data_IF_006725173310
#
_entry.id   IF_006725173310
#
_cell.length_a   1.000
_cell.length_b   1.000
_cell.length_c   1.000
_cell.angle_alpha   90.00
_cell.angle_beta   90.00
_cell.angle_gamma   90.00
#
_symmetry.space_group_name_H-M   'P 1'
#
loop_
_entity.id
_entity.type
_entity.pdbx_description
1 polymer ?
#
# COMPACT_ATOMS: atom_id res chain seq x y z
N UNK A 1 0.74 -32.88 5.04
CA UNK A 1 2.05 -32.14 4.37
C UNK A 1 1.46 -30.42 4.01
N UNK A 2 2.31 -29.44 5.11
CA UNK A 2 1.81 -28.16 4.86
C UNK A 2 2.43 -27.72 3.78
N UNK A 3 1.69 -27.58 2.64
CA UNK A 3 1.66 -27.15 1.37
C UNK A 3 1.76 -25.30 1.64
N UNK A 4 3.38 -24.88 1.45
CA UNK A 4 3.30 -23.68 2.07
C UNK A 4 3.39 -22.68 0.71
N UNK A 5 1.87 -22.29 0.51
CA UNK A 5 1.51 -21.39 -0.61
C UNK A 5 2.39 -20.62 -0.89
N UNK A 6 2.94 -20.47 -1.68
CA UNK A 6 4.00 -19.16 -1.79
C UNK A 6 2.81 -18.09 -2.65
N UNK A 7 2.27 -16.90 -2.14
CA UNK A 7 1.65 -15.78 -2.30
C UNK A 7 2.31 -15.04 -4.05
N UNK A 8 1.78 -14.91 -4.54
CA UNK A 8 2.67 -14.44 -5.86
C UNK A 8 2.70 -12.85 -5.61
N UNK A 9 3.75 -11.83 -6.46
CA UNK A 9 3.61 -10.54 -6.22
C UNK A 9 2.23 -9.67 -6.51
N UNK A 10 1.03 -10.28 -7.05
CA UNK A 10 -0.08 -9.42 -6.89
C UNK A 10 -0.72 -10.02 -5.91
N UNK A 11 -0.69 -10.65 -4.99
CA UNK A 11 -1.27 -11.08 -3.85
C UNK A 11 -0.99 -10.13 -2.76
N UNK A 12 0.58 -10.30 -3.08
CA UNK A 12 1.10 -8.92 -1.69
C UNK A 12 0.68 -7.78 -2.37
N UNK A 13 0.52 -7.70 -2.88
CA UNK A 13 0.17 -5.92 -3.66
C UNK A 13 -1.25 -5.80 -3.09
N UNK A 14 -2.06 -6.36 -3.68
CA UNK A 14 -3.52 -6.56 -3.02
C UNK A 14 -3.71 -6.37 -1.55
N UNK A 15 -2.58 -7.61 -0.79
CA UNK A 15 -2.83 -7.30 1.01
C UNK A 15 -1.98 -6.29 1.14
N UNK A 16 -1.03 -5.85 0.78
CA UNK A 16 -0.90 -4.35 0.76
C UNK A 16 -2.03 -2.98 0.84
N UNK A 17 -2.42 -3.08 -0.08
CA UNK A 17 -3.49 -1.88 -0.22
C UNK A 17 -5.06 -2.42 0.93
N UNK A 18 -5.33 -4.19 1.51
CA UNK A 18 -6.05 -4.22 2.40
C UNK A 18 -5.55 -3.33 3.40
N UNK A 19 -4.35 -3.62 4.13
CA UNK A 19 -3.43 -3.20 5.41
C UNK A 19 -3.34 -1.77 5.47
N UNK A 20 -2.89 -1.05 4.23
CA UNK A 20 -3.03 0.34 4.51
C UNK A 20 -4.65 1.15 5.39
N UNK A 21 -5.46 0.15 3.94
CA UNK A 21 -7.12 0.87 4.19
C UNK A 21 -7.43 0.23 5.87
N UNK A 22 -6.98 -0.70 6.29
CA UNK A 22 -7.69 -1.32 7.88
C UNK A 22 -6.64 -0.26 8.60
N UNK A 23 -5.18 -0.53 8.90
CA UNK A 23 -4.48 0.13 10.10
C UNK A 23 -3.89 1.51 9.80
N UNK A 24 -3.36 2.07 8.12
CA UNK A 24 -3.22 2.92 8.05
C UNK A 24 -1.19 3.45 9.03
N UNK A 25 -0.86 2.29 9.10
CA UNK A 25 0.77 2.33 9.25
C UNK A 25 1.81 3.01 8.95
N UNK A 26 2.87 3.58 9.71
CA UNK A 26 3.65 4.09 8.31
C UNK A 26 4.35 3.01 7.96
N UNK A 27 4.82 1.91 8.59
CA UNK A 27 5.27 0.74 7.51
C UNK A 27 4.72 0.62 6.27
N UNK A 28 3.27 0.51 6.36
CA UNK A 28 2.00 0.26 5.56
C UNK A 28 2.66 1.13 4.25
N UNK A 29 2.38 2.41 4.43
CA UNK A 29 2.56 3.58 3.79
C UNK A 29 4.31 3.28 2.95
N UNK A 30 5.02 2.46 3.45
CA UNK A 30 6.55 2.11 2.85
C UNK A 30 6.48 1.08 1.95
N UNK A 31 5.49 0.36 2.47
CA UNK A 31 5.48 -0.85 1.79
C UNK A 31 4.95 -0.87 0.35
N UNK A 32 3.58 0.56 0.43
CA UNK A 32 2.86 0.73 -0.64
C UNK A 32 3.78 1.35 -1.74
N UNK A 33 4.76 2.21 -1.25
CA UNK A 33 5.86 2.77 -1.93
C UNK A 33 7.01 1.96 -2.65
N UNK A 34 7.13 1.31 -2.24
CA UNK A 34 8.69 -0.10 -2.34
C UNK A 34 7.44 -0.82 -3.78
N UNK A 35 6.06 -1.25 -3.34
CA UNK A 35 5.10 -1.58 -4.45
C UNK A 35 5.35 -0.89 -5.56
N UNK A 36 4.65 0.50 -5.07
CA UNK A 36 4.55 0.87 -6.62
C UNK A 36 6.34 1.18 -7.25
N UNK A 37 7.12 0.26 -6.84
CA UNK A 37 8.43 0.45 -7.78
C UNK A 37 8.26 -0.53 -8.72
N UNK A 38 7.26 -1.65 -8.58
CA UNK A 38 6.65 -3.00 -9.20
C UNK A 38 5.58 -2.79 -10.40
N UNK A 39 4.68 -2.50 -9.66
CA UNK A 39 3.19 -2.07 -10.28
C UNK A 39 3.13 -0.75 -10.11
N UNK A 40 1.87 -0.09 -11.06
CA UNK A 40 1.59 1.15 -11.13
C UNK A 40 0.23 0.99 -10.27
N UNK A 41 -0.11 1.89 -9.56
CA UNK A 41 -1.18 1.94 -8.85
C UNK A 41 -2.82 1.38 -9.04
N UNK A 42 -2.90 1.37 -10.23
CA UNK A 42 -3.80 1.09 -10.93
C UNK A 42 -4.22 -0.56 -10.73
N UNK A 43 -2.82 -1.18 -11.16
CA UNK A 43 -2.85 -2.59 -11.00
C UNK A 43 -2.81 -3.00 -10.21
N UNK A 44 -2.44 -2.36 -8.86
CA UNK A 44 -2.52 -2.81 -7.22
C UNK A 44 -4.02 -2.82 -6.82
N UNK A 45 -5.28 -2.03 -7.34
CA UNK A 45 -6.20 -1.65 -7.47
C UNK A 45 -7.26 -3.12 -8.02
N UNK A 46 -6.31 -2.96 -9.45
CA UNK A 46 -7.50 -4.65 -9.90
C UNK A 46 -6.86 -5.65 -9.34
N UNK A 47 -5.32 -6.11 -8.82
CA UNK A 47 -5.55 -7.34 -8.10
C UNK A 47 -6.02 -6.98 -6.54
N UNK A 48 -6.34 -5.97 -5.91
CA UNK A 48 -7.23 -5.86 -5.05
C UNK A 48 -8.30 -6.05 -4.73
N UNK A 49 -9.54 -5.52 -6.08
CA UNK A 49 -10.72 -5.86 -6.05
C UNK A 49 -10.79 -7.24 -6.84
N UNK A 50 -9.73 -7.49 -7.63
CA UNK A 50 -10.14 -9.54 -7.94
C UNK A 50 -9.81 -9.99 -6.47
N UNK A 51 -9.09 -9.91 -5.72
CA UNK A 51 -8.37 -10.18 -4.38
C UNK A 51 -9.80 -10.24 -2.94
N UNK A 52 -10.62 -9.01 -3.14
CA UNK A 52 -11.55 -9.17 -2.15
C UNK A 52 -12.76 -8.33 -3.04
N UNK A 53 -13.31 -9.20 -2.88
CA UNK A 53 -15.28 -8.58 -3.92
C UNK A 53 -15.88 -8.04 -3.01
N UNK A 54 -15.42 -7.64 -1.81
CA UNK A 54 -16.15 -6.96 -0.99
C UNK A 54 -15.68 -5.93 -0.44
N UNK A 55 -14.09 -5.04 -0.76
CA UNK A 55 -13.14 -4.35 -0.65
C UNK A 55 -13.57 -3.04 -1.28
N UNK A 56 -13.69 -2.32 -0.66
CA UNK A 56 -13.78 -0.82 -0.75
C UNK A 56 -12.49 -0.24 -1.60
N UNK A 57 -13.16 0.57 -2.71
CA UNK A 57 -11.55 0.79 -3.66
C UNK A 57 -11.45 2.43 -3.17
N UNK A 58 -12.70 3.03 -2.66
CA UNK A 58 -12.64 4.31 -1.74
C UNK A 58 -12.44 4.83 -0.67
N UNK A 59 -12.27 3.36 0.07
CA UNK A 59 -11.66 3.24 1.55
C UNK A 59 -10.42 3.07 0.98
N UNK A 60 -9.89 2.54 -0.07
CA UNK A 60 -8.09 2.39 0.11
C UNK A 60 -7.83 3.89 -0.45
N UNK A 61 -8.42 4.52 -1.48
CA UNK A 61 -8.33 5.78 -1.80
C UNK A 61 -8.23 6.75 -1.03
N UNK A 62 -8.66 7.09 0.20
CA UNK A 62 -8.87 7.68 1.66
C UNK A 62 -8.12 7.63 2.37
N UNK A 63 -7.16 5.79 2.38
CA UNK A 63 -6.39 6.06 3.38
C UNK A 63 -5.18 5.99 2.68
N UNK A 64 -5.04 5.71 1.65
CA UNK A 64 -3.60 6.26 0.87
C UNK A 64 -3.57 8.05 1.39
N UNK A 65 -4.22 8.49 1.34
CA UNK A 65 -4.16 9.90 1.99
C UNK A 65 -4.30 10.44 2.99
N UNK A 66 -4.69 9.77 4.04
CA UNK A 66 -4.26 9.99 5.35
C UNK A 66 -3.27 9.74 6.07
N UNK A 67 -2.77 10.70 6.32
CA UNK A 67 -0.97 10.17 6.92
C UNK A 67 -1.33 10.34 8.72
N UNK A 68 -2.01 10.98 9.18
CA UNK A 68 -1.87 11.55 10.30
C UNK A 68 -2.17 10.48 11.80
N UNK A 69 -2.60 9.17 11.72
CA UNK A 69 -2.18 8.23 12.33
C UNK A 69 -0.38 7.68 12.00
N UNK A 70 -0.20 7.80 10.73
CA UNK A 70 1.15 7.28 10.22
C UNK A 70 2.26 8.10 11.09
N UNK A 71 1.69 9.16 10.72
CA UNK A 71 2.74 10.68 11.46
C UNK A 71 3.43 10.18 12.59
N UNK A 72 2.89 9.67 13.77
CA UNK A 72 2.63 9.12 14.98
C UNK A 72 3.54 7.98 15.08
N UNK A 73 3.88 7.77 14.20
CA UNK A 73 4.36 6.08 14.48
C UNK A 73 5.50 5.98 14.09
N UNK A 74 6.71 5.12 14.78
CA UNK A 74 8.09 4.96 14.87
C UNK A 74 8.35 4.61 12.95
N UNK A 75 9.56 5.57 12.70
CA UNK A 75 10.00 4.78 11.18
C UNK A 75 10.84 3.23 11.42
N UNK A 76 10.32 2.49 10.47
CA UNK A 76 11.10 1.15 10.33
C UNK A 76 11.96 1.60 9.97
N UNK A 77 12.35 0.42 10.67
CA UNK A 77 13.99 0.27 9.92
C UNK A 77 14.11 -0.67 8.66
N UNK A 78 14.69 0.67 7.49
CA UNK A 78 14.72 0.24 6.31
C UNK A 78 15.77 -0.04 5.78
N UNK A 79 16.90 -1.01 4.61
CA UNK A 79 17.99 -1.02 4.46
C UNK A 79 18.32 0.19 3.32
N UNK A 80 17.29 0.97 2.86
CA UNK A 80 17.71 2.21 1.94
C UNK A 80 17.18 3.46 2.65
N UNK A 81 17.53 4.58 2.31
CA UNK A 81 17.58 6.05 3.01
C UNK A 81 16.43 6.55 2.13
N UNK A 82 15.06 6.12 2.71
CA UNK A 82 13.78 6.87 2.00
C UNK A 82 13.49 7.70 2.61
N UNK A 83 13.03 9.26 2.50
CA UNK A 83 12.64 10.19 3.39
C UNK A 83 11.08 9.60 3.81
N UNK A 84 10.38 10.37 4.83
CA UNK A 84 8.91 9.69 5.16
C UNK A 84 8.12 11.28 4.13
N UNK A 85 8.84 12.20 3.69
CA UNK A 85 8.40 13.15 2.84
C UNK A 85 7.93 12.62 1.54
N UNK A 86 9.09 11.92 0.87
CA UNK A 86 9.15 11.02 -0.18
C UNK A 86 8.40 9.89 -0.90
N UNK A 87 7.86 9.31 0.30
CA UNK A 87 6.71 8.31 0.20
C UNK A 87 5.29 9.02 0.38
N UNK A 88 5.42 10.17 0.95
CA UNK A 88 4.13 10.87 1.21
C UNK A 88 3.35 11.30 -0.02
N UNK A 89 4.61 11.93 -0.79
CA UNK A 89 4.27 12.34 -1.69
C UNK A 89 4.10 11.88 -3.16
N UNK A 90 5.16 10.80 -3.16
CA UNK A 90 4.62 9.85 -4.45
C UNK A 90 3.28 9.09 -4.44
N UNK A 91 2.65 8.53 -2.93
CA UNK A 91 1.39 7.98 -2.67
C UNK A 91 0.21 8.89 -3.07
N UNK A 92 1.11 10.27 -3.21
CA UNK A 92 -0.36 11.32 -3.56
C UNK A 92 0.05 11.74 -4.88
N UNK A 93 0.79 11.59 -5.17
CA UNK A 93 0.94 11.53 -6.83
C UNK A 93 0.12 10.49 -7.62
N UNK A 94 0.74 9.12 -7.39
CA UNK A 94 0.40 8.08 -7.90
C UNK A 94 -1.44 7.88 -7.51
N UNK A 95 -1.98 8.50 -6.22
CA UNK A 95 -3.22 8.37 -6.25
C UNK A 95 -4.03 9.55 -6.83
N UNK A 96 -3.29 10.54 -7.22
CA UNK A 96 -3.99 11.87 -8.25
C UNK A 96 -4.02 11.12 -9.87
N UNK A 97 -3.57 10.19 -10.10
CA UNK A 97 -2.77 9.90 -11.40
C UNK A 97 -4.16 9.24 -11.73
N UNK A 98 -4.70 8.43 -10.50
CA UNK A 98 -5.88 7.37 -11.41
C UNK A 98 -7.19 7.55 -10.75
N UNK A 99 -7.33 9.24 -10.84
CA UNK A 99 -8.62 10.07 -10.15
C UNK A 99 -8.88 11.18 -10.46
#
# INVERSE_FOLDING_TARGET
>A
EDTVRVLGLPDIAAMKLAAVAGRGRKRDFYDIYFTLQKFSLQEMMNFYNKKYEDGSEMMVARSLTFFDDADMDEPPRLFNDVLWSDVKKNILEETRKLY
#
